data_IF_452116738132
#
_entry.id   IF_452116738132
#
_cell.length_a   1.000
_cell.length_b   1.000
_cell.length_c   1.000
_cell.angle_alpha   90.00
_cell.angle_beta   90.00
_cell.angle_gamma   90.00
#
_symmetry.space_group_name_H-M   'P 1'
#
loop_
_entity.id
_entity.type
_entity.pdbx_description
1 polymer ?
#
# COMPACT_ATOMS: atom_id res chain seq x y z
N UNK A 1 -1.81 -25.34 22.30
CA UNK A 1 -2.97 -24.69 22.44
C UNK A 1 -2.63 -22.90 22.13
N UNK A 2 -2.84 -22.13 22.02
CA UNK A 2 -2.52 -20.41 21.73
C UNK A 2 -2.86 -19.99 22.65
N UNK A 3 -3.91 -20.20 23.34
CA UNK A 3 -4.32 -19.74 24.61
C UNK A 3 -3.94 -20.00 26.08
N UNK A 4 -3.11 -19.54 27.02
CA UNK A 4 -2.86 -20.03 27.72
C UNK A 4 -3.30 -19.03 29.33
N UNK A 5 -3.14 -19.33 30.52
CA UNK A 5 -3.27 -18.53 31.71
C UNK A 5 -4.51 -18.26 31.89
N UNK A 6 -5.02 -18.63 31.57
CA UNK A 6 -6.99 -18.40 31.23
C UNK A 6 -7.61 -18.52 33.49
N UNK A 7 -7.59 -17.24 33.66
CA UNK A 7 -8.08 -17.13 34.65
C UNK A 7 -9.61 -15.92 34.90
N UNK A 8 -10.40 -16.55 35.58
CA UNK A 8 -11.45 -16.06 35.87
C UNK A 8 -11.67 -15.18 37.21
N UNK A 9 -11.80 -13.71 36.93
CA UNK A 9 -12.04 -12.77 38.28
C UNK A 9 -13.09 -12.29 38.82
N UNK A 10 -13.56 -11.87 39.23
CA UNK A 10 -15.42 -11.00 39.70
C UNK A 10 -15.49 -10.06 38.56
N UNK A 11 -16.37 -11.18 37.15
CA UNK A 11 -16.78 -10.80 36.57
C UNK A 11 -16.22 -10.75 35.61
N UNK A 12 -14.73 -10.72 35.02
CA UNK A 12 -13.65 -10.48 34.29
C UNK A 12 -12.72 -11.85 33.95
N UNK A 13 -12.45 -12.28 32.26
CA UNK A 13 -12.19 -13.22 31.83
C UNK A 13 -10.67 -12.88 31.46
N UNK A 14 -9.55 -13.37 31.72
CA UNK A 14 -8.04 -12.60 31.68
C UNK A 14 -7.28 -14.23 31.08
N UNK A 15 -6.48 -14.03 29.74
CA UNK A 15 -6.27 -14.68 29.07
C UNK A 15 -4.71 -14.21 28.31
N UNK A 16 -3.86 -15.03 28.64
CA UNK A 16 -2.44 -14.82 27.63
C UNK A 16 -2.80 -15.68 25.66
N UNK A 17 -2.45 -14.57 24.88
CA UNK A 17 -2.45 -15.24 23.70
C UNK A 17 -0.76 -15.12 23.20
N UNK A 18 -0.40 -16.51 22.67
CA UNK A 18 0.74 -16.81 21.92
C UNK A 18 0.76 -16.16 20.33
N UNK A 19 1.53 -15.62 19.75
CA UNK A 19 1.71 -14.83 18.16
C UNK A 19 1.38 -16.46 17.28
N UNK A 20 0.47 -16.15 16.38
CA UNK A 20 0.56 -16.61 15.30
C UNK A 20 1.52 -16.93 14.13
N UNK A 21 2.62 -17.33 14.36
CA UNK A 21 3.94 -17.11 13.43
C UNK A 21 3.64 -18.58 12.12
N UNK A 22 2.78 -19.29 12.33
CA UNK A 22 2.38 -20.06 11.29
C UNK A 22 1.17 -19.08 10.12
N UNK A 23 1.15 -20.17 8.49
CA UNK A 23 0.52 -19.09 7.77
C UNK A 23 -1.12 -19.92 7.68
N UNK A 24 -1.85 -20.40 8.54
CA UNK A 24 -3.28 -20.68 8.90
C UNK A 24 -3.78 -20.04 9.94
N UNK A 25 -4.93 -19.72 9.62
CA UNK A 25 -5.75 -19.18 11.08
C UNK A 25 -5.65 -20.06 11.94
N UNK A 26 -6.24 -19.51 13.46
CA UNK A 26 -6.13 -20.46 14.78
C UNK A 26 -7.75 -20.06 15.31
N UNK A 27 -8.25 -20.99 15.51
CA UNK A 27 -9.63 -20.50 16.53
C UNK A 27 -9.30 -21.43 17.90
N UNK A 28 -10.08 -21.02 18.58
CA UNK A 28 -10.56 -21.46 20.02
C UNK A 28 -11.93 -20.94 20.54
N UNK A 29 -12.19 -21.65 21.30
CA UNK A 29 -13.33 -21.76 22.24
C UNK A 29 -13.19 -21.77 23.99
N UNK A 30 -13.74 -20.55 24.51
CA UNK A 30 -13.43 -19.99 25.57
C UNK A 30 -14.87 -20.43 26.02
N UNK A 31 -15.42 -21.72 27.09
CA UNK A 31 -16.73 -21.64 27.63
C UNK A 31 -16.40 -21.25 28.98
N UNK A 32 -17.42 -20.59 29.33
CA UNK A 32 -17.65 -20.51 31.20
C UNK A 32 -18.31 -21.10 31.70
N UNK A 33 -18.48 -22.12 32.63
CA UNK A 33 -19.57 -22.63 33.37
C UNK A 33 -19.61 -22.39 34.75
N UNK A 34 -21.07 -22.00 35.43
CA UNK A 34 -21.01 -21.96 36.84
C UNK A 34 -22.44 -23.17 36.96
N UNK A 35 -22.22 -23.71 38.30
CA UNK A 35 -23.57 -24.07 38.38
C UNK A 35 -24.47 -23.63 39.25
N UNK A 36 -25.97 -23.38 38.84
CA UNK A 36 -26.80 -23.01 39.68
C UNK A 36 -27.55 -23.57 40.84
N UNK A 37 -27.75 -22.57 42.03
CA UNK A 37 -28.28 -23.38 43.10
C UNK A 37 -29.23 -24.58 43.17
N UNK A 38 -29.86 -25.02 42.22
CA UNK A 38 -30.52 -25.76 42.10
C UNK A 38 -29.90 -27.00 41.25
N UNK A 39 -28.65 -27.04 41.24
CA UNK A 39 -27.62 -28.05 40.28
C UNK A 39 -28.12 -28.27 38.97
N UNK A 40 -28.17 -27.16 38.14
CA UNK A 40 -28.18 -27.30 36.68
C UNK A 40 -27.13 -26.35 36.22
N UNK A 41 -26.37 -26.29 35.07
CA UNK A 41 -25.29 -25.92 34.79
C UNK A 41 -25.47 -25.16 33.71
N UNK A 42 -25.45 -23.80 33.79
CA UNK A 42 -24.84 -22.52 33.08
C UNK A 42 -23.68 -22.15 32.64
N UNK A 43 -23.24 -21.95 30.80
CA UNK A 43 -22.60 -22.14 30.23
C UNK A 43 -22.46 -20.66 29.28
N UNK A 44 -21.43 -19.88 29.03
CA UNK A 44 -21.63 -18.94 28.02
C UNK A 44 -20.10 -19.32 27.39
N UNK A 45 -20.17 -19.02 26.18
CA UNK A 45 -19.19 -19.34 25.23
C UNK A 45 -18.68 -18.27 24.09
N UNK A 46 -17.24 -17.84 24.13
CA UNK A 46 -16.66 -16.94 23.24
C UNK A 46 -15.58 -18.00 22.12
N UNK A 47 -15.91 -17.55 21.10
CA UNK A 47 -15.05 -17.93 20.02
C UNK A 47 -13.83 -16.74 19.72
N UNK A 48 -12.55 -17.26 19.75
CA UNK A 48 -11.49 -16.19 19.33
C UNK A 48 -10.54 -16.77 18.38
N UNK A 49 -10.39 -15.94 17.25
CA UNK A 49 -10.08 -16.17 15.98
C UNK A 49 -8.47 -15.72 16.13
N UNK A 50 -7.34 -16.09 15.66
CA UNK A 50 -5.95 -15.47 15.73
C UNK A 50 -5.69 -15.54 14.21
N UNK A 51 -5.51 -14.56 13.66
CA UNK A 51 -5.31 -14.14 12.40
C UNK A 51 -3.63 -14.29 12.07
N UNK A 52 -3.52 -14.63 10.58
CA UNK A 52 -1.90 -15.39 10.69
C UNK A 52 -0.89 -13.69 10.78
N UNK A 53 0.11 -13.91 10.83
CA UNK A 53 0.72 -12.34 11.13
C UNK A 53 0.94 -12.31 8.98
N UNK A 54 0.75 -11.00 8.59
CA UNK A 54 0.08 -10.39 6.99
C UNK A 54 1.84 -10.86 6.74
N UNK A 55 1.24 -11.43 5.61
CA UNK A 55 2.40 -12.42 4.34
C UNK A 55 2.63 -11.04 3.45
N UNK A 56 4.33 -10.44 2.97
CA UNK A 56 4.47 -9.88 2.09
C UNK A 56 3.94 -10.38 0.52
N UNK A 57 3.55 -9.71 -0.52
CA UNK A 57 2.69 -10.71 -1.62
C UNK A 57 2.94 -9.40 -2.76
N UNK A 58 3.58 -9.50 -3.32
CA UNK A 58 3.71 -8.38 -4.39
C UNK A 58 2.65 -8.58 -5.45
N UNK A 59 2.36 -7.47 -5.81
CA UNK A 59 1.48 -7.46 -7.03
C UNK A 59 1.41 -6.90 -8.11
N UNK A 60 1.81 -7.37 -9.29
CA UNK A 60 2.41 -6.76 -10.90
C UNK A 60 2.09 -5.68 -10.91
N UNK A 61 2.68 -4.85 -11.40
CA UNK A 61 2.34 -3.82 -12.10
C UNK A 61 0.95 -3.90 -13.29
N UNK A 62 1.04 -4.51 -14.26
CA UNK A 62 0.08 -4.94 -15.07
C UNK A 62 -1.58 -5.53 -14.44
N UNK A 63 -1.41 -6.33 -13.05
CA UNK A 63 -2.61 -6.64 -12.49
C UNK A 63 -2.97 -5.23 -11.51
N UNK A 64 -1.78 -4.65 -11.40
CA UNK A 64 -2.46 -3.02 -10.54
C UNK A 64 -3.03 -2.31 -11.18
N UNK A 65 -2.39 -2.24 -12.59
CA UNK A 65 -3.31 -1.34 -13.66
C UNK A 65 -4.54 -1.92 -13.92
N UNK A 66 -4.96 -2.53 -13.91
CA UNK A 66 -6.36 -3.25 -14.07
C UNK A 66 -7.06 -3.03 -12.74
N UNK A 67 -6.58 -2.87 -11.86
CA UNK A 67 -7.79 -1.90 -10.78
C UNK A 67 -8.03 -0.44 -10.52
N UNK A 68 -7.25 0.05 -11.97
CA UNK A 68 -8.02 1.73 -11.64
C UNK A 68 -8.82 1.87 -12.25
N UNK A 69 -9.65 2.60 -11.81
CA UNK A 69 -10.84 2.99 -12.11
C UNK A 69 -11.13 4.79 -12.51
N UNK A 70 -11.59 5.66 -13.35
CA UNK A 70 -12.03 6.62 -13.14
C UNK A 70 -13.01 7.67 -12.35
N UNK A 71 -12.80 6.89 -11.35
CA UNK A 71 -12.74 7.21 -9.96
C UNK A 71 -12.08 6.84 -8.72
N UNK A 72 -11.99 7.54 -7.95
CA UNK A 72 -11.66 7.04 -7.02
C UNK A 72 -11.43 6.06 -6.17
N UNK A 73 -10.77 4.94 -6.12
CA UNK A 73 -10.73 3.38 -5.31
C UNK A 73 -9.75 3.00 -4.22
N UNK A 74 -10.16 3.63 -3.32
CA UNK A 74 -9.62 2.79 -1.80
C UNK A 74 -8.73 0.81 -2.75
N UNK A 75 -7.37 0.88 -2.17
CA UNK A 75 -7.00 -0.41 -2.53
C UNK A 75 -7.83 -1.57 -1.59
N UNK A 76 -8.00 -2.77 -1.59
CA UNK A 76 -8.77 -3.31 -1.37
C UNK A 76 -7.35 -4.41 -1.11
N UNK A 77 -6.96 -4.04 0.50
CA UNK A 77 -6.07 -5.41 0.71
C UNK A 77 -6.51 -6.48 1.18
N UNK A 78 -5.90 -7.97 1.15
CA UNK A 78 -5.97 -9.02 1.93
C UNK A 78 -6.19 -8.93 3.24
N UNK A 79 -6.54 -9.47 4.06
CA UNK A 79 -6.37 -9.57 5.48
C UNK A 79 -5.33 -10.42 5.67
N UNK A 80 -4.72 -10.80 5.02
CA UNK A 80 -3.88 -12.24 5.23
C UNK A 80 -2.18 -12.09 4.10
N UNK A 81 -2.49 -10.58 3.94
CA UNK A 81 -1.04 -10.31 2.96
C UNK A 81 -0.88 -8.63 3.20
N UNK A 82 0.08 -8.53 3.12
CA UNK A 82 0.44 -6.68 3.01
C UNK A 82 1.04 -6.74 1.16
N UNK A 83 0.22 -5.86 0.37
CA UNK A 83 0.35 -6.01 -1.19
C UNK A 83 1.19 -4.84 -1.20
N UNK A 84 2.62 -5.06 -1.91
CA UNK A 84 3.43 -4.21 -2.49
C UNK A 84 3.55 -4.20 -3.88
N UNK A 85 3.75 -3.07 -4.43
CA UNK A 85 4.44 -2.78 -5.41
C UNK A 85 5.92 -2.92 -5.64
N UNK A 86 6.67 -3.73 -6.46
CA UNK A 86 7.89 -3.47 -6.47
C UNK A 86 7.86 -2.11 -8.00
N UNK A 87 8.42 -0.89 -7.93
CA UNK A 87 8.81 -0.24 -8.87
C UNK A 87 10.06 0.45 -8.79
N UNK A 88 10.80 1.71 -9.68
CA UNK A 88 11.89 2.35 -9.80
C UNK A 88 11.57 3.61 -9.81
N UNK A 89 11.83 4.72 -8.73
CA UNK A 89 11.30 6.07 -9.24
C UNK A 89 12.55 6.76 -10.15
N UNK A 90 11.95 7.66 -10.89
CA UNK A 90 11.75 8.13 -11.63
C UNK A 90 11.62 9.79 -11.95
N UNK A 91 11.11 10.14 -10.94
CA UNK A 91 11.54 11.54 -10.57
C UNK A 91 12.09 11.97 -9.50
N UNK A 92 12.76 12.97 -8.74
CA UNK A 92 13.26 13.25 -7.77
C UNK A 92 12.95 14.10 -6.75
N UNK A 93 12.25 13.91 -5.26
CA UNK A 93 11.87 14.70 -4.25
C UNK A 93 12.76 15.78 -4.23
N UNK A 94 14.33 15.76 -3.94
CA UNK A 94 15.16 16.69 -3.84
C UNK A 94 15.33 17.94 -5.15
N UNK A 95 14.91 17.26 -6.55
CA UNK A 95 14.83 18.30 -7.81
C UNK A 95 13.12 17.89 -8.39
N UNK A 96 12.17 18.38 -7.96
CA UNK A 96 11.03 18.10 -8.21
C UNK A 96 10.67 18.95 -9.87
N UNK A 97 10.06 18.82 -10.55
CA UNK A 97 10.07 19.28 -11.70
C UNK A 97 9.54 20.93 -12.24
N UNK A 98 9.23 21.30 -11.21
CA UNK A 98 8.97 22.82 -10.96
C UNK A 98 9.65 23.27 -9.76
N UNK A 99 10.28 23.96 -9.40
CA UNK A 99 10.55 24.83 -8.13
C UNK A 99 9.74 25.98 -7.54
N UNK A 100 9.14 26.31 -8.69
CA UNK A 100 7.88 27.43 -8.28
C UNK A 100 7.48 27.68 -9.72
N UNK A 101 5.99 27.36 -9.16
CA UNK A 101 4.64 27.41 -10.35
C UNK A 101 4.45 28.64 -10.70
N UNK A 102 4.90 29.50 -11.63
CA UNK A 102 4.57 30.81 -12.33
C UNK A 102 3.42 30.77 -13.22
N UNK A 103 2.82 29.41 -13.25
CA UNK A 103 1.36 29.32 -13.93
C UNK A 103 0.21 29.43 -13.18
N UNK A 104 -0.77 30.63 -12.89
CA UNK A 104 -1.54 31.19 -12.28
C UNK A 104 -3.06 30.84 -12.74
N UNK A 105 -3.04 29.92 -13.64
CA UNK A 105 -3.90 29.87 -14.53
C UNK A 105 -4.65 28.48 -13.75
N UNK A 106 -6.43 27.90 -13.77
CA UNK A 106 -6.89 27.07 -13.42
C UNK A 106 -6.75 25.95 -13.27
N UNK A 107 -5.99 25.51 -14.12
CA UNK A 107 -4.91 24.11 -14.23
C UNK A 107 -3.50 24.12 -13.86
N UNK A 108 -3.33 25.11 -12.83
CA UNK A 108 -1.94 25.47 -12.52
C UNK A 108 -1.69 24.00 -11.36
N UNK A 109 -0.79 23.38 -11.36
CA UNK A 109 -0.40 22.99 -10.06
C UNK A 109 0.66 23.57 -9.19
N UNK A 110 -0.07 23.61 -7.63
CA UNK A 110 0.50 24.34 -6.91
C UNK A 110 2.09 24.19 -6.29
N UNK A 111 2.56 24.86 -5.43
CA UNK A 111 4.53 23.97 -5.28
C UNK A 111 4.16 22.88 -4.53
N UNK A 112 2.94 22.64 -3.62
CA UNK A 112 3.13 21.95 -2.02
C UNK A 112 2.55 20.37 -2.85
N UNK A 113 1.44 20.99 -4.24
CA UNK A 113 0.98 19.77 -4.94
C UNK A 113 2.47 18.68 -5.44
N UNK A 114 3.39 19.68 -5.82
CA UNK A 114 4.33 19.29 -7.08
C UNK A 114 5.50 18.59 -5.81
N UNK A 115 5.48 19.31 -4.45
CA UNK A 115 6.90 18.86 -3.71
C UNK A 115 5.87 17.31 -2.96
N UNK A 116 4.46 17.29 -3.24
CA UNK A 116 3.63 15.96 -2.57
C UNK A 116 3.53 15.12 -3.86
N UNK A 117 4.51 14.88 -4.91
CA UNK A 117 4.46 14.42 -6.13
C UNK A 117 5.52 13.53 -6.70
N UNK A 118 5.60 12.36 -7.01
CA UNK A 118 6.69 11.57 -7.38
C UNK A 118 6.58 10.66 -8.51
N UNK A 119 6.87 10.14 -9.35
CA UNK A 119 7.22 9.15 -10.37
C UNK A 119 7.60 7.98 -10.52
N UNK A 120 7.30 6.79 -10.44
CA UNK A 120 7.87 5.46 -10.61
C UNK A 120 7.14 4.83 -11.75
N UNK A 121 8.32 3.85 -12.32
CA UNK A 121 7.93 3.03 -13.14
C UNK A 121 8.34 1.72 -12.73
N UNK A 122 7.21 0.28 -13.42
CA UNK A 122 7.43 -1.11 -13.01
C UNK A 122 9.19 -1.25 -13.30
N UNK A 123 9.94 -2.17 -12.96
CA UNK A 123 11.64 -2.56 -12.81
C UNK A 123 11.68 -3.00 -14.62
N UNK A 124 10.74 -3.20 -15.43
CA UNK A 124 10.82 -3.84 -16.53
C UNK A 124 10.71 -2.33 -17.42
N UNK A 125 10.60 -0.86 -16.58
CA UNK A 125 10.22 -0.04 -17.82
C UNK A 125 8.57 0.67 -18.40
N UNK A 126 7.73 -1.20 -18.73
CA UNK A 126 6.38 -0.83 -18.95
C UNK A 126 5.91 -0.16 -17.95
N UNK A 127 5.30 -0.18 -17.75
CA UNK A 127 4.08 0.66 -16.74
C UNK A 127 4.54 1.65 -15.73
N UNK A 128 4.15 3.06 -16.01
CA UNK A 128 4.10 4.17 -15.32
C UNK A 128 3.19 4.54 -14.21
N UNK A 129 3.46 5.26 -12.77
CA UNK A 129 2.49 5.72 -11.92
C UNK A 129 2.99 6.95 -11.58
N UNK A 130 2.02 7.86 -11.23
CA UNK A 130 2.40 9.43 -10.49
C UNK A 130 1.96 8.35 -8.88
N UNK A 131 2.77 8.80 -8.07
CA UNK A 131 2.53 8.92 -6.43
C UNK A 131 2.20 10.04 -5.79
N UNK A 132 1.28 10.27 -5.22
CA UNK A 132 0.74 11.60 -4.51
C UNK A 132 0.75 10.99 -2.74
N UNK A 133 1.59 12.05 -2.43
CA UNK A 133 2.16 11.47 -0.86
C UNK A 133 0.82 12.82 -0.35
N UNK A 134 0.58 12.40 1.02
CA UNK A 134 -0.26 13.72 1.67
C UNK A 134 0.52 15.17 2.45
N UNK A 135 1.70 14.84 2.62
CA UNK A 135 2.67 15.73 2.97
C UNK A 135 3.98 15.56 1.86
N UNK A 136 4.56 16.98 1.95
CA UNK A 136 6.00 17.15 1.33
C UNK A 136 7.04 16.37 2.17
N UNK A 137 6.56 16.28 3.17
CA UNK A 137 7.70 15.30 3.96
C UNK A 137 7.89 14.25 3.91
N UNK A 138 6.85 13.52 3.73
CA UNK A 138 6.49 11.87 3.45
C UNK A 138 7.29 11.45 1.77
N UNK A 139 7.31 12.62 0.91
CA UNK A 139 7.82 12.30 -0.65
C UNK A 139 9.79 12.96 -0.30
N UNK A 140 10.11 11.58 -0.18
CA UNK A 140 11.90 11.48 0.29
C UNK A 140 12.49 10.91 -1.20
N UNK A 141 11.61 10.22 -1.95
CA UNK A 141 12.32 9.37 -3.09
C UNK A 141 13.02 9.89 -4.06
N UNK A 142 14.20 9.29 -3.85
CA UNK A 142 15.06 9.63 -5.24
C UNK A 142 15.58 9.66 -6.42
N UNK A 143 15.84 9.52 -7.16
CA UNK A 143 16.06 8.92 -9.14
C UNK A 143 16.58 8.31 -8.75
N UNK A 144 16.37 6.80 -9.08
CA UNK A 144 16.90 5.46 -9.55
C UNK A 144 16.88 4.65 -8.08
N UNK A 145 15.90 5.54 -6.96
CA UNK A 145 15.55 4.45 -5.83
C UNK A 145 14.62 3.20 -6.40
N UNK A 146 15.40 1.83 -6.23
CA UNK A 146 14.21 0.37 -6.19
C UNK A 146 13.55 0.89 -4.83
N UNK A 147 12.36 0.42 -5.25
CA UNK A 147 10.94 1.27 -4.29
C UNK A 147 10.24 -0.25 -3.83
N UNK A 148 9.93 -1.15 -2.41
CA UNK A 148 8.56 -1.84 -2.39
C UNK A 148 7.85 -0.69 -1.57
N UNK A 149 6.70 -0.52 -2.13
CA UNK A 149 5.71 0.58 -1.89
C UNK A 149 4.07 -0.51 -1.20
N UNK A 150 3.84 -0.37 -0.29
CA UNK A 150 2.99 -0.75 0.16
C UNK A 150 1.37 -0.29 -0.29
N UNK A 151 0.72 -0.96 -0.52
CA UNK A 151 -0.51 -0.32 -1.58
C UNK A 151 -1.83 -0.74 0.04
N UNK A 152 -1.59 -0.66 1.04
CA UNK A 152 -2.16 -0.80 1.58
C UNK A 152 -2.44 0.44 2.46
N UNK A 153 -4.12 0.95 2.56
CA UNK A 153 -4.35 2.25 3.04
C UNK A 153 -4.22 3.39 1.19
N UNK A 154 -4.18 2.95 0.57
CA UNK A 154 -3.88 3.83 -0.79
C UNK A 154 -5.10 3.80 -1.70
N UNK A 155 -5.37 4.89 -2.59
CA UNK A 155 -6.40 5.41 -3.34
C UNK A 155 -5.59 5.33 -4.74
N UNK A 156 -6.21 4.38 -5.74
CA UNK A 156 -5.90 4.48 -7.16
C UNK A 156 -6.73 5.36 -8.31
N UNK A 157 -6.65 5.63 -9.05
CA UNK A 157 -7.66 6.81 -9.66
C UNK A 157 -6.86 7.01 -11.49
N UNK A 158 -7.68 6.68 -12.15
CA UNK A 158 -7.19 6.41 -13.48
C UNK A 158 -7.66 8.26 -14.48
N UNK A 159 -7.00 9.05 -14.59
CA UNK A 159 -7.35 9.73 -15.85
C UNK A 159 -7.45 9.30 -17.60
N UNK A 160 -8.62 10.44 -17.81
CA UNK A 160 -7.52 9.93 -19.43
C UNK A 160 -7.59 11.20 -20.29
N UNK A 161 -6.76 10.54 -21.52
CA UNK A 161 -6.68 11.78 -22.64
C UNK A 161 -5.27 12.76 -21.73
N UNK A 162 -4.25 12.27 -21.58
CA UNK A 162 -3.71 10.59 -22.00
C UNK A 162 -4.39 10.06 -20.43
N UNK A 163 -4.29 8.89 -21.14
CA UNK A 163 -4.55 7.76 -19.52
C UNK A 163 -3.21 7.79 -18.79
N UNK A 164 -3.11 7.77 -17.33
CA UNK A 164 -2.65 8.30 -16.59
C UNK A 164 -3.27 7.49 -14.93
N UNK A 165 -2.06 6.85 -14.31
CA UNK A 165 -2.65 6.00 -13.15
C UNK A 165 -1.72 6.81 -12.05
N UNK A 166 -2.73 7.17 -11.06
CA UNK A 166 -2.42 7.97 -9.42
C UNK A 166 -2.08 6.94 -8.58
N UNK A 167 -1.48 6.71 -7.44
CA UNK A 167 -1.40 6.06 -6.64
C UNK A 167 -1.56 7.16 -5.41
N UNK A 168 -2.64 7.66 -4.72
CA UNK A 168 -2.40 8.58 -3.98
C UNK A 168 -2.53 8.15 -2.58
N UNK A 169 -3.12 8.69 -1.47
CA UNK A 169 -3.20 9.39 0.06
C UNK A 169 -1.61 8.30 0.56
N UNK A 170 -0.83 8.18 0.23
CA UNK A 170 0.82 7.65 0.36
C UNK A 170 1.16 8.88 1.85
N UNK A 171 1.72 8.12 2.17
CA UNK A 171 2.57 8.39 3.74
C UNK A 171 4.13 7.56 3.88
N UNK A 172 4.86 8.32 4.56
CA UNK A 172 6.25 7.41 4.69
C UNK A 172 5.60 6.32 5.10
N UNK A 173 5.44 5.78 5.49
CA UNK A 173 5.04 4.08 5.94
C UNK A 173 5.01 2.89 4.60
N UNK A 174 4.42 3.80 3.85
CA UNK A 174 4.16 3.05 2.54
C UNK A 174 5.65 2.66 1.63
N UNK A 175 6.43 3.25 1.95
CA UNK A 175 7.65 3.06 1.70
C UNK A 175 8.25 1.81 2.43
N UNK A 176 8.00 0.63 2.61
CA UNK A 176 8.77 -0.75 2.90
C UNK A 176 10.01 -0.73 2.73
N UNK A 177 10.63 -0.99 1.58
CA UNK A 177 11.96 -1.15 1.74
C UNK A 177 12.75 0.21 0.09
N UNK A 178 13.54 0.63 0.63
CA UNK A 178 14.17 1.41 -0.44
C UNK A 178 15.75 0.92 -0.85
N UNK A 179 16.07 1.04 -1.91
CA UNK A 179 17.61 0.44 -2.22
C UNK A 179 18.31 1.85 -2.73
N UNK A 180 19.45 2.03 -2.42
CA UNK A 180 20.23 3.13 -3.80
C UNK A 180 20.29 2.40 -5.23
N UNK A 181 20.13 3.30 -6.14
CA UNK A 181 19.51 2.76 -7.65
C UNK A 181 20.63 2.23 -8.40
N UNK A 182 19.85 1.38 -9.07
CA UNK A 182 20.04 0.69 -10.45
C UNK A 182 19.71 1.93 -11.08
N UNK A 183 20.67 1.09 -12.88
CA UNK A 183 19.77 2.35 -13.79
C UNK A 183 18.71 1.93 -14.19
N UNK A 184 18.33 3.08 -14.38
CA UNK A 184 16.38 3.27 -14.91
C UNK A 184 16.96 2.68 -16.33
N UNK A 185 15.32 1.54 -16.73
CA UNK A 185 15.42 0.95 -17.62
C UNK A 185 14.28 2.26 -18.46
N UNK A 186 15.17 2.14 -19.93
CA UNK A 186 14.44 3.49 -20.59
C UNK A 186 14.22 2.74 -22.11
N UNK A 187 13.34 3.39 -22.68
CA UNK A 187 12.05 3.07 -23.72
C UNK A 187 13.03 3.98 -24.77
N UNK A 188 13.41 3.61 -25.58
CA UNK A 188 13.26 3.76 -26.94
C UNK A 188 12.49 4.10 -27.63
N UNK A 189 11.98 5.40 -28.14
CA UNK A 189 11.00 5.65 -29.25
C UNK A 189 11.04 6.77 -30.29
N UNK A 190 10.54 6.89 -31.12
CA UNK A 190 10.13 7.92 -32.17
C UNK A 190 8.88 8.95 -31.06
N UNK A 191 9.25 10.04 -31.48
CA UNK A 191 7.87 10.46 -30.71
C UNK A 191 6.56 9.81 -31.92
N UNK A 192 6.55 9.62 -33.03
CA UNK A 192 5.38 9.23 -33.50
C UNK A 192 4.54 8.27 -32.66
N UNK A 193 5.21 6.98 -31.83
CA UNK A 193 5.49 5.79 -31.57
C UNK A 193 4.76 5.82 -30.34
N UNK A 194 5.09 7.46 -29.46
CA UNK A 194 4.72 7.47 -27.71
C UNK A 194 2.99 7.06 -27.94
N UNK A 195 2.64 6.43 -26.55
CA UNK A 195 1.22 5.96 -26.61
C UNK A 195 1.15 6.43 -25.20
N UNK A 196 -0.47 6.37 -24.54
CA UNK A 196 -0.85 6.28 -23.37
C UNK A 196 -0.02 5.63 -22.53
N UNK A 197 0.52 4.59 -22.40
CA UNK A 197 1.64 3.16 -22.29
C UNK A 197 3.00 3.74 -21.87
N UNK A 198 3.54 5.25 -22.51
CA UNK A 198 4.85 5.52 -22.28
C UNK A 198 4.37 6.66 -21.42
N UNK A 199 3.55 7.39 -20.61
CA UNK A 199 3.22 8.05 -19.87
C UNK A 199 3.83 7.89 -17.91
N UNK A 200 4.79 8.48 -17.25
CA UNK A 200 5.12 8.12 -16.30
C UNK A 200 6.26 7.16 -16.43
N UNK A 201 6.76 6.61 -17.46
CA UNK A 201 8.13 5.86 -17.59
C UNK A 201 9.13 7.11 -18.57
N UNK A 202 10.61 6.30 -18.39
CA UNK A 202 11.47 7.05 -18.98
C UNK A 202 11.74 6.45 -20.51
N UNK A 203 11.44 7.83 -21.05
CA UNK A 203 12.19 7.63 -22.64
C UNK A 203 12.56 8.26 -23.23
N UNK A 204 13.83 7.54 -24.10
CA UNK A 204 14.54 8.29 -24.78
C UNK A 204 14.06 8.36 -26.45
N UNK A 205 14.40 9.83 -26.84
CA UNK A 205 13.94 10.28 -28.14
C UNK A 205 15.20 9.94 -29.14
#
# INVERSE_FOLDING_TARGET
DFISDVELGAGELTYAITANEGVEKRYATITVSCADLAGGVVSASSNITQRVTAQPREVSSADLRALFTAEDKSYASDEDHIDYLLCRVIGDAGNPNMDQNLNTGPNSITTDENDCTNYVQSLDGRYGFRLRFDTPEDNVLARGTRLSLSLSGTVLTREENPERYTISSLVGENMVESAAGEAIPVKQRRISELTDDDVYTFVSL
#
